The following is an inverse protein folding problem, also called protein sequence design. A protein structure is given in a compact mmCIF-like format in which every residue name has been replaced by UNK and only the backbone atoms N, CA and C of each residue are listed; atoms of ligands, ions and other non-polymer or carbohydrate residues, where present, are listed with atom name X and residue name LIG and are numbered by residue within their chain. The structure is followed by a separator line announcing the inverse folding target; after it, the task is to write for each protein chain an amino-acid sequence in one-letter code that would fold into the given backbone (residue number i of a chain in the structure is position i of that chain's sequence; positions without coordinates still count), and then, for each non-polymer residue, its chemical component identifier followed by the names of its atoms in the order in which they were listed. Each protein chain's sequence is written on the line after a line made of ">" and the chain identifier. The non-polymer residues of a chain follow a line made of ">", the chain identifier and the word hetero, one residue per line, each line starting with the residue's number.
data_IF_415101779627
#
_entry.id   IF_415101779627
#
_cell.length_a   1.000
_cell.length_b   1.000
_cell.length_c   1.000
_cell.angle_alpha   90.00
_cell.angle_beta   90.00
_cell.angle_gamma   90.00
#
_symmetry.space_group_name_H-M   'P 1'
#
loop_
_entity.id
_entity.type
_entity.pdbx_description
1 polymer ?
#
# COMPACT_ATOMS: atom_id res chain seq x y z
N UNK A 1 14.45 14.72 -6.88
CA UNK A 1 14.92 13.54 -8.33
C UNK A 1 15.08 14.18 -9.43
N UNK A 2 15.41 13.39 -10.37
CA UNK A 2 16.23 14.33 -11.85
C UNK A 2 14.66 13.45 -12.32
N UNK A 3 14.83 14.34 -13.93
CA UNK A 3 13.54 14.29 -14.86
C UNK A 3 13.58 12.45 -15.21
N UNK A 4 14.81 12.23 -15.78
CA UNK A 4 14.76 10.41 -15.76
C UNK A 4 14.18 9.78 -14.63
N UNK A 5 14.47 9.66 -13.51
CA UNK A 5 14.21 9.10 -12.56
C UNK A 5 12.22 9.26 -12.49
N UNK A 6 11.96 10.67 -12.61
CA UNK A 6 9.78 11.17 -12.61
C UNK A 6 10.02 10.40 -13.48
N UNK A 7 10.43 9.97 -14.98
CA UNK A 7 9.98 9.67 -15.82
C UNK A 7 9.14 8.14 -16.12
N UNK A 8 10.94 7.22 -15.05
CA UNK A 8 10.51 6.09 -15.45
C UNK A 8 9.42 5.74 -13.92
N UNK A 9 9.10 6.77 -13.12
CA UNK A 9 8.59 6.39 -11.69
C UNK A 9 7.16 6.53 -12.84
N UNK A 10 6.41 7.83 -13.56
CA UNK A 10 5.65 7.89 -14.13
C UNK A 10 4.93 6.12 -14.88
N UNK A 11 6.39 5.54 -15.60
CA UNK A 11 5.77 4.75 -15.97
C UNK A 11 5.54 3.40 -15.60
N UNK A 12 6.48 3.33 -14.41
CA UNK A 12 5.82 2.51 -13.17
C UNK A 12 4.68 2.25 -12.61
N UNK A 13 4.06 3.34 -12.04
CA UNK A 13 2.55 3.66 -11.59
C UNK A 13 1.60 3.42 -12.71
N UNK A 14 2.08 3.89 -13.93
CA UNK A 14 1.26 3.47 -15.16
C UNK A 14 0.45 4.77 -15.84
N UNK A 15 1.26 5.80 -15.48
CA UNK A 15 0.11 6.99 -15.22
C UNK A 15 1.22 8.41 -16.09
N UNK A 16 1.26 7.96 -17.22
CA UNK A 16 2.85 8.17 -18.06
C UNK A 16 1.60 9.64 -19.14
N UNK A 17 0.42 9.14 -18.97
CA UNK A 17 -1.06 10.06 -19.42
C UNK A 17 -1.10 11.35 -18.90
N UNK A 18 -0.56 11.58 -17.37
CA UNK A 18 -0.32 12.70 -16.88
C UNK A 18 0.64 13.80 -16.83
N UNK A 19 1.77 12.97 -17.57
CA UNK A 19 3.00 14.03 -17.79
C UNK A 19 2.79 15.26 -18.41
N UNK A 20 2.85 16.85 -18.03
CA UNK A 20 2.73 17.96 -18.21
C UNK A 20 1.28 18.32 -17.74
N UNK A 21 0.10 17.58 -17.28
CA UNK A 21 -0.78 18.36 -17.00
C UNK A 21 -0.81 19.11 -15.32
N UNK A 22 -1.87 19.60 -15.21
CA UNK A 22 -1.65 20.87 -14.04
C UNK A 22 -2.12 19.96 -12.71
N UNK A 23 -1.78 19.55 -11.66
CA UNK A 23 -1.92 18.86 -10.62
C UNK A 23 -3.32 19.18 -10.18
N UNK A 24 -3.45 20.77 -10.67
CA UNK A 24 -5.16 21.09 -9.67
C UNK A 24 -5.92 20.38 -10.52
N UNK A 25 -5.90 19.85 -12.05
CA UNK A 25 -7.13 19.54 -12.36
C UNK A 25 -7.05 18.03 -12.56
N UNK A 26 -6.38 17.38 -11.05
CA UNK A 26 -6.10 15.78 -11.16
C UNK A 26 -7.41 15.00 -10.50
N UNK A 27 -8.22 14.13 -10.74
CA UNK A 27 -8.54 13.79 -9.54
C UNK A 27 -8.05 13.35 -8.67
N UNK A 28 -9.01 13.29 -7.32
CA UNK A 28 -8.12 12.77 -6.21
C UNK A 28 -7.34 11.23 -6.52
N UNK A 29 -7.75 10.42 -7.30
CA UNK A 29 -6.93 9.23 -7.27
C UNK A 29 -6.20 8.90 -8.32
N UNK A 30 -6.19 10.39 -9.50
CA UNK A 30 -5.02 10.61 -9.60
C UNK A 30 -3.96 11.51 -9.09
N UNK A 31 -3.79 11.94 -8.46
CA UNK A 31 -3.24 12.98 -6.97
C UNK A 31 -2.65 11.95 -6.17
N UNK A 32 -3.49 11.30 -5.74
CA UNK A 32 -2.83 9.74 -5.14
C UNK A 32 -1.66 9.31 -5.65
N UNK A 33 -2.27 8.93 -7.29
CA UNK A 33 -1.19 7.97 -7.82
C UNK A 33 0.64 8.68 -8.34
N UNK A 34 0.15 10.10 -8.12
CA UNK A 34 1.07 11.41 -8.75
C UNK A 34 2.41 10.80 -7.50
N UNK A 35 1.98 11.45 -6.16
CA UNK A 35 2.37 11.10 -4.85
C UNK A 35 3.10 9.69 -4.67
N UNK A 36 2.67 8.39 -5.13
CA UNK A 36 3.27 7.32 -5.15
C UNK A 36 4.13 7.44 -6.50
N UNK A 37 3.93 7.75 -7.52
CA UNK A 37 5.25 7.67 -8.33
C UNK A 37 6.36 9.07 -7.94
N UNK A 38 6.08 10.13 -7.13
CA UNK A 38 7.23 11.08 -6.13
C UNK A 38 7.65 10.35 -5.63
N UNK A 39 6.96 9.25 -4.56
CA UNK A 39 7.69 8.34 -3.87
C UNK A 39 8.65 7.43 -3.96
N UNK A 40 8.42 6.69 -5.54
CA UNK A 40 9.22 5.99 -6.27
C UNK A 40 10.32 6.39 -6.48
N UNK A 41 10.09 8.02 -7.53
CA UNK A 41 10.87 8.46 -7.72
C UNK A 41 12.45 8.98 -7.00
N UNK A 42 12.28 9.08 -5.78
CA UNK A 42 13.14 9.25 -4.70
C UNK A 42 13.97 8.13 -4.18
N UNK A 43 13.54 7.13 -4.82
CA UNK A 43 14.89 5.92 -4.99
C UNK A 43 15.36 5.44 -3.98
N UNK A 44 15.13 6.11 -2.41
CA UNK A 44 15.32 5.72 -0.89
C UNK A 44 15.33 4.68 -0.80
N UNK A 45 16.46 3.79 0.10
CA UNK A 45 16.10 2.30 0.53
C UNK A 45 15.00 2.29 1.39
N UNK A 46 14.48 2.89 2.07
CA UNK A 46 13.11 3.11 2.61
C UNK A 46 12.28 3.68 2.53
N UNK A 47 10.82 3.11 2.21
CA UNK A 47 9.86 3.73 1.31
C UNK A 47 8.61 3.98 2.39
N UNK A 48 8.23 4.97 3.05
CA UNK A 48 7.53 5.45 4.21
C UNK A 48 6.01 5.73 3.45
N UNK A 49 5.10 5.15 3.42
CA UNK A 49 3.75 5.52 2.58
C UNK A 49 2.20 5.01 3.84
N UNK A 50 2.06 6.35 3.50
CA UNK A 50 0.67 6.49 4.30
C UNK A 50 -0.80 6.55 3.76
N UNK A 51 -1.36 5.49 3.77
CA UNK A 51 -2.69 5.32 3.12
C UNK A 51 -2.77 5.27 1.30
N UNK A 52 -1.44 4.53 0.94
CA UNK A 52 -0.78 4.82 -0.31
C UNK A 52 -2.55 4.49 -1.58
N UNK A 53 -3.12 3.93 -0.97
CA UNK A 53 -4.43 2.97 -1.77
C UNK A 53 -5.72 3.61 -1.81
N UNK A 54 -5.15 5.12 -0.97
CA UNK A 54 -6.95 6.10 -1.05
C UNK A 54 -7.92 6.69 -2.15
N UNK A 55 -8.84 6.65 -2.06
CA UNK A 55 -9.39 7.19 -2.85
C UNK A 55 -8.85 6.30 -5.11
N UNK A 56 -8.27 5.31 -4.64
CA UNK A 56 -8.10 4.84 -5.81
C UNK A 56 -9.57 3.47 -5.82
N UNK A 57 -9.65 3.40 -7.45
CA UNK A 57 -10.47 1.97 -7.68
C UNK A 57 -9.58 0.95 -7.71
N UNK A 58 -10.18 -0.73 -7.72
CA UNK A 58 -9.50 -1.36 -7.42
C UNK A 58 -8.42 -1.80 -8.42
N UNK A 59 -8.78 -1.95 -9.19
CA UNK A 59 -7.23 -2.39 -9.81
C UNK A 59 -6.05 -1.14 -9.92
N UNK A 60 -6.07 0.17 -9.48
CA UNK A 60 -5.34 1.04 -9.22
C UNK A 60 -4.50 0.26 -8.03
N UNK A 61 -5.49 0.12 -6.89
CA UNK A 61 -4.49 -0.58 -5.76
C UNK A 61 -4.04 -1.74 -5.68
N UNK A 62 -4.14 -2.35 -6.30
CA UNK A 62 -3.82 -3.96 -6.99
C UNK A 62 -2.60 -3.43 -7.73
N UNK A 63 -2.39 -2.47 -8.65
CA UNK A 63 -1.37 -2.08 -9.30
C UNK A 63 -0.48 -1.21 -8.67
N UNK A 64 -0.96 -0.34 -7.51
CA UNK A 64 0.04 -0.01 -6.22
C UNK A 64 0.86 -1.02 -5.83
N UNK A 65 0.01 -1.81 -5.05
CA UNK A 65 0.51 -3.10 -4.33
C UNK A 65 1.18 -3.82 -4.79
N UNK A 66 1.11 -4.52 -6.26
CA UNK A 66 2.16 -5.00 -7.07
C UNK A 66 3.58 -3.96 -7.24
N UNK A 67 3.35 -2.89 -7.21
CA UNK A 67 4.17 -1.95 -7.43
C UNK A 67 5.45 -1.87 -5.80
N UNK A 68 4.50 -1.89 -4.63
CA UNK A 68 5.98 -1.54 -3.89
C UNK A 68 6.02 -3.65 -3.54
N UNK A 69 5.41 -4.50 -3.35
CA UNK A 69 5.89 -5.70 -3.81
C UNK A 69 7.34 -5.57 -4.49
N UNK A 70 7.00 -5.31 -5.62
CA UNK A 70 8.45 -5.44 -6.77
C UNK A 70 9.38 -4.49 -6.26
N UNK A 71 9.46 -3.40 -6.14
CA UNK A 71 10.57 -2.23 -5.09
C UNK A 71 11.10 -3.62 -4.20
N UNK A 72 10.26 -3.91 -3.46
CA UNK A 72 11.21 -4.37 -2.06
C UNK A 72 11.79 -6.12 -2.66
N UNK A 73 10.97 -6.85 -3.08
CA UNK A 73 11.81 -8.01 -3.65
C UNK A 73 13.00 -7.87 -5.17
N UNK A 74 12.78 -6.61 -5.98
CA UNK A 74 13.83 -6.47 -7.21
C UNK A 74 14.85 -5.68 -6.43
N UNK A 75 14.28 -4.35 -6.04
CA UNK A 75 15.00 -2.99 -5.90
C UNK A 75 15.75 -3.03 -4.48
N UNK A 76 15.54 -3.98 -3.66
CA UNK A 76 15.67 -4.06 -2.07
C UNK A 76 15.30 -2.86 -1.50
N UNK A 77 14.37 -2.20 -1.57
CA UNK A 77 13.25 -1.08 -0.81
C UNK A 77 12.73 -1.88 0.29
N UNK A 78 13.24 -1.11 1.28
CA UNK A 78 12.40 -1.06 2.15
C UNK A 78 11.07 -0.65 2.06
N UNK A 79 10.13 -1.36 2.50
CA UNK A 79 8.49 -0.82 2.39
C UNK A 79 7.73 -0.49 3.87
N UNK A 80 7.64 0.73 3.97
CA UNK A 80 6.62 0.65 5.57
C UNK A 80 5.23 1.13 4.96
N UNK A 81 3.79 0.66 4.54
CA UNK A 81 3.15 1.07 4.81
C UNK A 81 2.09 1.12 5.32
N UNK A 82 0.76 2.08 6.05
CA UNK A 82 -0.22 2.37 6.83
C UNK A 82 -1.42 2.19 5.72
N UNK A 83 -2.11 0.89 6.21
CA UNK A 83 -3.62 0.67 5.52
C UNK A 83 -4.43 0.52 6.43
N UNK A 84 -5.93 0.58 6.00
CA UNK A 84 -7.22 0.19 6.52
C UNK A 84 -7.83 -0.65 6.01
N UNK A 85 -7.37 -1.19 4.51
CA UNK A 85 -7.64 -2.37 4.04
C UNK A 85 -6.98 -3.78 4.17
N UNK A 86 -7.87 -4.42 5.61
CA UNK A 86 -7.36 -5.50 6.08
C UNK A 86 -6.90 -6.10 4.47
N UNK A 87 -7.97 -6.43 3.80
CA UNK A 87 -7.35 -7.83 2.54
C UNK A 87 -6.23 -7.24 1.72
N UNK A 88 -6.12 -6.04 1.28
CA UNK A 88 -5.20 -5.63 0.62
C UNK A 88 -3.66 -5.84 1.75
N UNK A 89 -3.82 -5.75 2.73
CA UNK A 89 -2.95 -5.75 4.17
C UNK A 89 -2.27 -7.29 4.11
N UNK A 90 -3.18 -8.53 4.28
CA UNK A 90 -2.95 -9.71 4.30
C UNK A 90 -2.69 -10.05 3.25
N UNK A 91 -3.29 -9.55 1.76
CA UNK A 91 -2.68 -10.31 0.52
C UNK A 91 -1.11 -9.73 0.35
N UNK A 92 -0.62 -8.40 0.22
CA UNK A 92 0.34 -8.16 -0.01
C UNK A 92 1.22 -8.13 0.67
N UNK A 93 1.42 -7.93 1.80
CA UNK A 93 2.73 -7.91 2.83
C UNK A 93 2.38 -8.96 3.49
N UNK A 94 3.89 -9.39 3.97
CA UNK A 94 4.55 -10.69 4.57
C UNK A 94 4.34 -10.69 5.32
N UNK A 95 4.47 -9.07 6.18
CA UNK A 95 4.66 -9.02 7.40
C UNK A 95 3.79 -7.74 8.57
N UNK A 96 2.74 -8.10 9.34
CA UNK A 96 2.02 -7.25 9.44
C UNK A 96 2.10 -6.76 11.37
N UNK A 97 1.68 -5.43 11.37
CA UNK A 97 2.19 -4.63 12.64
C UNK A 97 0.58 -4.27 13.37
N UNK A 98 -0.27 -4.32 13.77
CA UNK A 98 -1.31 -4.05 14.48
C UNK A 98 -1.04 -2.70 15.56
N UNK A 99 -1.72 -1.80 15.21
CA UNK A 99 -1.67 -0.26 15.69
C UNK A 99 -2.76 -0.27 16.75
N UNK A 100 -3.00 -0.55 18.33
CA UNK A 100 -4.44 0.22 19.15
C UNK A 100 -3.71 0.82 20.36
N UNK A 101 -4.58 1.95 20.65
CA UNK A 101 -4.39 2.68 21.38
C UNK A 101 -2.76 3.24 21.47
N UNK A 102 -2.56 3.95 20.19
CA UNK A 102 -0.93 3.76 20.32
C UNK A 102 0.14 2.98 20.53
N UNK A 103 -0.44 1.59 21.01
CA UNK A 103 0.31 0.52 20.80
C UNK A 103 0.47 -0.48 19.71
N UNK A 104 2.01 -1.15 19.73
CA UNK A 104 1.92 -2.23 18.73
C UNK A 104 1.18 -3.40 19.63
N UNK A 105 0.03 -4.18 18.80
CA UNK A 105 -0.54 -5.00 19.79
C UNK A 105 -0.29 -6.31 18.97
N UNK A 106 0.08 -6.65 18.23
CA UNK A 106 0.47 -8.04 16.86
C UNK A 106 1.67 -7.46 16.35
N UNK A 107 2.40 -8.22 16.12
CA UNK A 107 3.72 -8.03 14.83
C UNK A 107 3.57 -9.66 14.36
N UNK A 108 3.43 -9.80 13.25
CA UNK A 108 4.34 -11.09 12.31
C UNK A 108 3.31 -10.80 11.06
N UNK A 109 3.45 -12.98 11.03
CA UNK A 109 2.78 -12.96 9.34
C UNK A 109 1.41 -12.41 9.51
N UNK A 110 0.60 -12.21 8.11
CA UNK A 110 -0.83 -11.64 8.26
C UNK A 110 -1.65 -12.56 8.92
N UNK A 111 -1.15 -14.27 9.08
CA UNK A 111 -2.39 -14.95 9.45
C UNK A 111 -2.22 -15.27 10.65
N UNK A 112 -1.05 -15.19 11.49
CA UNK A 112 -1.31 -15.06 12.93
C UNK A 112 -1.48 -13.60 13.76
N UNK A 113 -1.56 -12.38 13.10
CA UNK A 113 -1.45 -11.30 13.52
C UNK A 113 -3.31 -11.03 12.93
N UNK A 114 -3.95 -11.05 11.66
CA UNK A 114 -5.24 -10.74 11.56
C UNK A 114 -6.70 -11.97 11.72
N UNK A 115 -6.02 -12.40 13.01
CA UNK A 115 -7.30 -13.30 13.42
C UNK A 115 -8.35 -12.76 13.79
N UNK A 116 -9.86 -13.59 13.82
CA UNK A 116 -10.95 -12.55 13.68
C UNK A 116 -11.36 -12.09 15.30
N UNK A 117 -10.69 -12.60 16.00
CA UNK A 117 -10.53 -12.20 17.96
C UNK A 117 -9.96 -10.98 17.89
N UNK A 118 -8.86 -10.59 17.15
CA UNK A 118 -8.22 -9.73 17.25
C UNK A 118 -8.78 -8.42 16.07
N UNK A 119 -9.20 -9.16 15.26
CA UNK A 119 -9.76 -7.88 14.09
C UNK A 119 -11.23 -7.36 14.80
N UNK A 120 -11.75 -8.07 15.95
CA UNK A 120 -13.23 -8.21 16.15
C UNK A 120 -13.02 -6.99 17.81
N UNK A 121 -11.70 -7.12 18.48
CA UNK A 121 -10.95 -6.58 19.57
C UNK A 121 -11.12 -5.29 19.53
N UNK A 122 -9.97 -5.33 18.10
CA UNK A 122 -8.93 -3.65 17.49
C UNK A 122 -10.10 -3.09 16.89
N UNK A 123 -10.89 -3.50 15.71
CA UNK A 123 -11.89 -3.13 14.51
C UNK A 123 -12.94 -2.42 15.01
N UNK A 124 -13.42 -3.50 16.26
CA UNK A 124 -14.79 -3.60 16.06
C UNK A 124 -15.90 -4.30 15.48
N UNK A 125 -15.11 -5.28 14.84
CA UNK A 125 -16.31 -5.97 13.25
C UNK A 125 -15.56 -7.43 13.32
N UNK A 126 -16.79 -7.64 13.10
CA UNK A 126 -17.01 -9.52 12.38
C UNK A 126 -16.73 -9.73 11.38
N UNK A 127 -15.27 -9.67 10.66
CA UNK A 127 -15.64 -10.26 9.63
C UNK A 127 -14.72 -11.50 9.18
N UNK A 128 -15.65 -12.67 8.19
CA UNK A 128 -15.04 -13.28 7.40
C UNK A 128 -13.66 -12.68 7.03
N UNK A 129 -12.56 -13.36 7.40
CA UNK A 129 -11.02 -13.23 6.06
C UNK A 129 -11.41 -13.52 5.07
N UNK A 130 -11.16 -13.07 4.16
CA UNK A 130 -11.33 -13.62 3.18
C UNK A 130 -10.13 -14.19 2.20
N UNK A 131 -9.48 -15.22 2.19
CA UNK A 131 -8.64 -16.60 1.82
C UNK A 131 -8.14 -16.52 2.93
N UNK A 132 -8.71 -17.07 4.21
CA UNK A 132 -8.59 -17.84 5.15
C UNK A 132 -9.50 -19.33 4.55
N UNK A 133 -8.82 -20.39 4.81
CA UNK A 133 -9.71 -21.47 4.26
C UNK A 133 -11.01 -21.82 5.46
N UNK A 134 -11.84 -21.79 4.67
CA UNK A 134 -13.38 -22.02 5.25
C UNK A 134 -13.17 -22.90 6.17
N UNK A 135 -12.96 -22.99 7.41
CA UNK A 135 -13.31 -24.26 8.34
C UNK A 135 -12.09 -24.22 9.35
N UNK A 136 -10.88 -23.13 8.56
CA UNK A 136 -10.00 -22.57 9.25
C UNK A 136 -10.40 -21.52 10.54
#
# INVERSE_FOLDING_TARGET
>A
ADRAAVDAALTRVGIDRLRGRDARELSLGERQLVLVALAVAQAAPLLVLDEPTVHLDLRHQVAVMELLADLNEHDGTTVLAVLHDLSLARHFFPRLAVLDGGRIVADGPPGRVLTRERVRAVFGVDVALTGAPSGG
#
